data_IF_076283038549
#
_entry.id   IF_076283038549
#
_cell.length_a   1.000
_cell.length_b   1.000
_cell.length_c   1.000
_cell.angle_alpha   90.00
_cell.angle_beta   90.00
_cell.angle_gamma   90.00
#
_symmetry.space_group_name_H-M   'P 1'
#
loop_
_entity.id
_entity.type
_entity.pdbx_description
1 polymer ?
#
# COMPACT_ATOMS: atom_id res chain seq x y z
N UNK A 1 22.07 -21.16 8.18
CA UNK A 1 22.53 -20.54 6.74
C UNK A 1 20.59 -21.40 6.36
N UNK A 2 20.20 -20.35 5.60
CA UNK A 2 18.94 -20.92 5.17
C UNK A 2 19.10 -21.69 3.57
N UNK A 3 18.42 -22.33 2.97
CA UNK A 3 18.35 -23.29 1.61
C UNK A 3 18.82 -21.92 0.80
N UNK A 4 18.50 -21.33 0.32
CA UNK A 4 19.38 -19.84 -0.44
C UNK A 4 20.90 -19.70 -0.06
N UNK A 5 21.35 -19.79 1.06
CA UNK A 5 22.83 -19.77 1.31
C UNK A 5 22.96 -18.29 2.40
N UNK A 6 21.74 -17.99 2.64
CA UNK A 6 21.70 -16.67 3.27
C UNK A 6 21.68 -16.86 4.85
N UNK A 7 23.05 -16.49 5.36
CA UNK A 7 23.42 -16.29 6.84
C UNK A 7 22.81 -15.11 7.83
N UNK A 8 21.58 -15.93 8.29
CA UNK A 8 21.14 -15.11 9.42
C UNK A 8 21.74 -15.13 11.22
N UNK A 9 21.88 -13.50 11.29
CA UNK A 9 22.20 -13.39 12.86
C UNK A 9 21.42 -12.73 13.83
N UNK A 10 21.43 -12.75 14.82
CA UNK A 10 20.57 -12.49 15.69
C UNK A 10 21.13 -11.66 17.08
N UNK A 11 20.54 -10.84 17.02
CA UNK A 11 20.85 -10.08 18.66
C UNK A 11 19.18 -9.28 19.35
N UNK A 12 19.46 -9.88 20.30
CA UNK A 12 18.16 -9.26 21.49
C UNK A 12 18.40 -8.86 22.95
N UNK A 13 17.41 -8.09 23.38
CA UNK A 13 17.58 -7.40 24.70
C UNK A 13 15.90 -6.85 25.09
N UNK A 14 15.51 -7.85 25.98
CA UNK A 14 14.35 -7.68 26.70
C UNK A 14 14.51 -6.76 27.97
N UNK A 15 13.33 -6.08 27.75
CA UNK A 15 13.28 -4.91 29.17
C UNK A 15 13.72 -4.18 29.23
N UNK A 16 13.95 -3.59 28.16
CA UNK A 16 15.20 -2.24 27.78
C UNK A 16 13.71 -0.69 27.60
N UNK A 17 14.81 -0.19 28.50
CA UNK A 17 13.74 0.90 28.45
C UNK A 17 13.02 2.15 27.37
N UNK A 18 12.18 2.42 27.21
CA UNK A 18 11.83 2.92 25.50
C UNK A 18 12.51 3.84 25.51
N UNK A 19 12.80 5.14 26.29
CA UNK A 19 13.54 6.41 26.29
C UNK A 19 14.02 6.55 27.85
N UNK A 20 15.00 7.55 27.78
CA UNK A 20 15.58 8.30 29.27
C UNK A 20 14.55 9.10 30.03
N UNK A 21 13.63 9.11 29.33
CA UNK A 21 12.30 10.46 30.09
C UNK A 21 11.21 9.00 30.91
N UNK A 22 11.26 7.97 30.43
CA UNK A 22 10.38 6.67 30.83
C UNK A 22 10.36 5.15 30.58
N UNK A 23 11.68 5.71 32.20
CA UNK A 23 12.41 4.44 32.29
C UNK A 23 11.05 2.91 33.07
N UNK A 24 10.04 3.11 33.01
CA UNK A 24 9.05 2.22 33.54
C UNK A 24 8.02 1.44 32.27
N UNK A 25 8.35 2.05 31.29
CA UNK A 25 8.05 1.38 29.91
C UNK A 25 9.26 1.13 28.89
N UNK A 26 9.36 -0.36 29.88
CA UNK A 26 10.18 -1.34 28.86
C UNK A 26 9.51 -2.12 27.62
N UNK A 27 10.52 -2.36 26.57
CA UNK A 27 10.04 -2.68 25.55
C UNK A 27 11.27 -3.88 25.49
N UNK A 28 10.96 -4.59 23.83
CA UNK A 28 11.78 -5.56 23.89
C UNK A 28 12.37 -5.49 22.31
N UNK A 29 13.91 -5.48 22.35
CA UNK A 29 14.51 -5.04 21.37
C UNK A 29 15.23 -6.38 20.35
N UNK A 30 15.10 -5.79 18.97
CA UNK A 30 15.63 -7.43 17.97
C UNK A 30 16.28 -6.92 17.47
N UNK A 31 17.36 -7.25 16.80
CA UNK A 31 18.02 -6.96 15.79
C UNK A 31 18.49 -8.31 14.84
N UNK A 32 18.79 -7.98 13.47
CA UNK A 32 18.78 -8.87 12.79
C UNK A 32 20.01 -8.57 11.64
N UNK A 33 20.82 -9.29 11.02
CA UNK A 33 21.53 -9.14 9.89
C UNK A 33 21.43 -10.24 8.89
N UNK A 34 21.30 -9.76 7.65
CA UNK A 34 20.98 -10.99 6.61
C UNK A 34 22.51 -10.85 5.46
N UNK A 35 23.10 -11.96 5.74
CA UNK A 35 24.41 -11.79 5.12
C UNK A 35 24.27 -13.11 3.56
N UNK A 36 24.06 -12.44 2.18
CA UNK A 36 23.85 -12.87 1.40
C UNK A 36 25.13 -13.69 0.50
N UNK A 37 24.93 -14.58 0.17
CA UNK A 37 26.17 -15.27 -0.50
C UNK A 37 27.07 -14.53 -1.42
N UNK A 38 26.49 -13.39 -1.95
CA UNK A 38 27.27 -12.38 -2.79
C UNK A 38 28.05 -11.37 -2.05
N UNK A 39 28.11 -11.57 -0.75
CA UNK A 39 28.53 -10.75 0.53
C UNK A 39 27.60 -9.42 0.60
N UNK A 40 26.63 -9.20 0.35
CA UNK A 40 25.86 -8.23 0.57
C UNK A 40 25.12 -8.46 2.08
N UNK A 41 25.43 -7.66 3.19
CA UNK A 41 24.85 -7.62 4.46
C UNK A 41 23.78 -6.71 4.45
N UNK A 42 22.41 -7.15 5.13
CA UNK A 42 21.40 -6.17 5.32
C UNK A 42 20.96 -6.75 6.96
N UNK A 43 20.88 -5.02 7.58
CA UNK A 43 20.64 -4.95 8.95
C UNK A 43 19.42 -4.25 9.31
N UNK A 44 18.73 -4.73 10.12
CA UNK A 44 17.12 -4.80 10.54
C UNK A 44 17.35 -4.48 11.76
N UNK A 45 16.27 -3.59 12.77
CA UNK A 45 16.10 -3.53 14.24
C UNK A 45 14.53 -2.82 14.12
N UNK A 46 14.14 -3.89 15.23
CA UNK A 46 12.85 -3.94 15.70
C UNK A 46 12.61 -3.72 16.76
N UNK A 47 11.52 -3.11 17.81
CA UNK A 47 10.86 -3.00 19.15
C UNK A 47 9.39 -4.05 18.93
N UNK A 48 9.59 -4.44 20.18
CA UNK A 48 8.09 -5.57 20.33
C UNK A 48 8.01 -5.71 22.02
N UNK A 49 6.42 -5.98 22.11
CA UNK A 49 5.93 -6.09 22.93
C UNK A 49 6.51 -8.06 23.61
N UNK A 50 6.32 -8.58 22.18
CA UNK A 50 6.81 -9.89 22.50
C UNK A 50 8.33 -10.29 23.21
N UNK A 51 8.01 -10.91 24.69
CA UNK A 51 9.40 -11.44 25.16
C UNK A 51 10.07 -12.04 23.80
N UNK A 52 11.12 -12.28 23.69
CA UNK A 52 12.48 -12.60 22.91
C UNK A 52 12.79 -13.48 23.37
N UNK A 53 13.14 -14.80 23.01
CA UNK A 53 13.61 -16.33 23.42
C UNK A 53 14.51 -16.79 22.04
N UNK A 54 15.42 -17.38 22.02
CA UNK A 54 15.93 -17.99 20.89
C UNK A 54 15.31 -18.82 19.98
N UNK A 55 14.06 -19.45 20.79
CA UNK A 55 13.11 -20.45 19.98
C UNK A 55 12.52 -19.85 18.80
N UNK A 56 12.34 -18.14 19.27
CA UNK A 56 10.98 -17.56 18.40
C UNK A 56 11.62 -16.35 17.33
N UNK A 57 13.00 -16.44 17.54
CA UNK A 57 13.54 -14.91 16.81
C UNK A 57 13.37 -15.04 15.16
N UNK A 58 13.27 -16.13 14.46
CA UNK A 58 12.67 -16.52 13.21
C UNK A 58 11.66 -15.99 13.03
N UNK A 59 10.92 -16.41 13.85
CA UNK A 59 9.32 -16.33 14.09
C UNK A 59 9.01 -14.76 13.53
N UNK A 60 9.71 -13.52 14.75
CA UNK A 60 9.31 -12.09 14.99
C UNK A 60 10.21 -12.33 13.87
N UNK A 61 11.22 -12.37 13.22
CA UNK A 61 11.46 -11.51 11.83
C UNK A 61 10.74 -11.85 10.65
N UNK A 62 10.62 -12.47 10.68
CA UNK A 62 9.47 -13.07 9.22
C UNK A 62 8.06 -12.36 9.71
N UNK A 63 7.78 -12.34 10.77
CA UNK A 63 6.60 -11.25 10.95
C UNK A 63 6.40 -9.91 10.50
N UNK A 64 8.38 -9.41 11.40
CA UNK A 64 8.41 -7.92 11.08
C UNK A 64 8.95 -7.24 9.80
N UNK A 65 9.49 -8.11 9.18
CA UNK A 65 9.44 -8.26 7.51
C UNK A 65 8.25 -8.00 6.92
N UNK A 66 7.09 -8.58 6.98
CA UNK A 66 5.56 -8.40 6.60
C UNK A 66 5.14 -7.50 6.37
N UNK A 67 5.54 -7.16 7.83
CA UNK A 67 4.93 -5.63 8.69
C UNK A 67 5.11 -4.67 7.63
N UNK A 68 6.74 -4.78 7.34
CA UNK A 68 7.47 -3.55 6.42
C UNK A 68 7.15 -4.12 4.92
N UNK A 69 6.66 -5.15 4.43
CA UNK A 69 6.34 -5.31 3.07
C UNK A 69 4.84 -4.73 2.68
N UNK A 70 4.12 -5.09 3.96
CA UNK A 70 2.90 -4.62 3.62
C UNK A 70 2.47 -3.05 3.75
N UNK A 71 3.43 -2.49 4.84
CA UNK A 71 3.99 -1.12 4.59
C UNK A 71 3.86 -0.49 3.41
N UNK A 72 5.29 -1.16 3.25
CA UNK A 72 5.67 -0.40 1.50
C UNK A 72 4.92 -0.61 0.72
N UNK A 73 4.37 -1.42 0.70
CA UNK A 73 3.29 -1.75 -0.80
C UNK A 73 2.06 -1.13 -0.53
N UNK A 74 1.82 -0.43 0.84
CA UNK A 74 0.31 0.59 0.62
C UNK A 74 0.96 1.56 0.40
N UNK A 75 1.99 1.84 1.51
CA UNK A 75 2.20 3.53 0.61
C UNK A 75 2.84 3.64 -0.56
N UNK A 76 3.47 2.60 -1.23
CA UNK A 76 3.42 2.48 -2.55
C UNK A 76 2.22 2.96 -3.19
N UNK A 77 1.36 1.94 -2.92
CA UNK A 77 0.23 1.92 -3.78
C UNK A 77 -0.46 3.60 -3.54
N UNK A 78 -0.68 4.02 -2.52
CA UNK A 78 -1.66 5.45 -2.24
C UNK A 78 -0.34 6.55 -2.48
N UNK A 79 0.99 6.59 -3.02
CA UNK A 79 1.95 7.41 -3.45
C UNK A 79 1.63 7.19 -5.56
N UNK A 80 1.62 5.86 -5.70
CA UNK A 80 1.64 5.94 -7.21
C UNK A 80 0.52 5.51 -7.96
N UNK A 81 -0.52 5.13 -7.13
CA UNK A 81 -1.71 4.35 -7.92
C UNK A 81 -2.97 5.38 -8.29
N UNK A 82 -2.85 6.84 -8.27
CA UNK A 82 -3.63 7.71 -8.39
C UNK A 82 -4.25 8.50 -7.20
N UNK A 83 -3.86 8.20 -5.72
CA UNK A 83 -4.54 8.46 -4.50
C UNK A 83 -3.36 9.90 -4.39
N UNK A 84 -2.13 9.85 -4.95
CA UNK A 84 -1.73 11.34 -4.61
C UNK A 84 -0.74 11.40 -3.18
N UNK A 85 -0.78 10.48 -2.64
CA UNK A 85 -0.33 10.69 -1.09
C UNK A 85 0.56 11.61 -0.26
N UNK A 86 1.59 11.51 -1.24
CA UNK A 86 2.74 12.69 -1.01
C UNK A 86 2.13 14.26 -1.20
N UNK A 87 1.57 14.39 -2.27
CA UNK A 87 0.86 15.80 -2.26
C UNK A 87 0.31 16.21 -0.93
N UNK A 88 0.39 17.45 -0.30
CA UNK A 88 -0.19 17.99 0.87
C UNK A 88 -1.48 19.06 0.18
N UNK A 89 -2.31 18.52 -0.15
CA UNK A 89 -3.59 19.18 -0.50
C UNK A 89 -4.19 20.16 0.52
N UNK A 90 -3.97 20.36 1.66
CA UNK A 90 -4.02 21.17 2.74
C UNK A 90 -2.97 22.16 2.83
N UNK A 91 -3.15 23.43 2.60
CA UNK A 91 -2.41 24.71 3.23
C UNK A 91 -3.12 25.38 3.63
N UNK A 92 -4.18 24.69 4.54
CA UNK A 92 -4.47 25.61 5.92
C UNK A 92 -4.58 25.69 7.19
N UNK A 93 -4.41 26.80 7.99
CA UNK A 93 -4.08 26.42 9.71
C UNK A 93 -4.88 25.92 10.21
N UNK A 94 -5.92 24.97 10.05
CA UNK A 94 -6.74 24.17 10.94
C UNK A 94 -7.00 23.06 10.14
N UNK A 95 -6.94 21.72 10.53
CA UNK A 95 -7.02 20.52 10.21
C UNK A 95 -7.79 20.35 8.62
N UNK A 96 -7.14 21.17 7.47
CA UNK A 96 -7.84 20.96 6.13
C UNK A 96 -6.97 19.86 5.66
N UNK A 97 -5.91 19.71 5.58
CA UNK A 97 -4.73 18.42 5.61
C UNK A 97 -4.96 17.64 6.26
N UNK A 98 -5.45 17.03 7.46
CA UNK A 98 -6.23 16.11 8.14
C UNK A 98 -7.47 15.42 7.18
N UNK A 99 -8.28 16.60 7.21
CA UNK A 99 -9.27 16.05 6.38
C UNK A 99 -9.49 15.45 5.52
N UNK A 100 -8.42 15.99 3.95
CA UNK A 100 -8.26 15.88 2.78
C UNK A 100 -7.70 14.25 3.31
N UNK A 101 -6.58 14.42 3.80
CA UNK A 101 -5.87 12.63 4.26
C UNK A 101 -7.02 11.54 4.83
N UNK A 102 -8.10 12.21 5.58
CA UNK A 102 -9.22 10.72 5.33
C UNK A 102 -10.20 11.11 4.48
N UNK A 103 -10.54 11.56 3.81
CA UNK A 103 -11.18 11.34 2.53
C UNK A 103 -10.71 10.41 1.63
N UNK A 104 -9.11 10.52 1.34
CA UNK A 104 -8.57 10.17 0.75
C UNK A 104 -7.73 8.56 0.92
N UNK A 105 -7.77 8.62 2.84
CA UNK A 105 -8.00 7.07 3.14
C UNK A 105 -9.28 6.68 3.19
N UNK A 106 -10.42 7.02 3.27
CA UNK A 106 -12.23 6.62 3.31
C UNK A 106 -11.89 6.15 1.05
N UNK A 107 -11.77 6.89 0.46
CA UNK A 107 -11.61 6.53 -0.82
C UNK A 107 -10.37 5.00 -1.26
N UNK A 108 -9.07 5.65 -0.96
CA UNK A 108 -8.49 3.75 -0.57
C UNK A 108 -9.62 3.06 -0.15
N UNK A 109 -10.00 2.67 0.86
CA UNK A 109 -10.48 1.89 1.40
C UNK A 109 -11.83 1.40 0.64
N UNK A 110 -12.76 2.03 -0.07
CA UNK A 110 -13.91 1.82 -0.68
C UNK A 110 -12.78 1.27 -1.93
N UNK A 111 -12.28 1.23 -2.73
CA UNK A 111 -11.53 0.83 -3.51
C UNK A 111 -11.02 -0.29 -3.34
N UNK A 112 -10.57 -0.71 -2.42
CA UNK A 112 -10.06 -2.05 -1.77
C UNK A 112 -11.31 -3.11 -1.32
N UNK A 113 -12.47 -2.22 -1.06
CA UNK A 113 -13.62 -3.05 -1.09
C UNK A 113 -14.59 -3.94 -2.30
N UNK A 114 -14.59 -2.55 -3.68
CA UNK A 114 -14.48 -2.64 -4.62
C UNK A 114 -13.70 -3.85 -5.80
N UNK A 115 -12.27 -3.77 -5.68
CA UNK A 115 -11.48 -4.83 -5.84
C UNK A 115 -11.94 -6.17 -5.51
N UNK A 116 -12.34 -6.37 -4.22
CA UNK A 116 -12.66 -7.85 -3.40
C UNK A 116 -14.04 -8.21 -3.88
N UNK A 117 -14.74 -7.04 -3.70
CA UNK A 117 -16.45 -7.66 -3.79
C UNK A 117 -17.24 -7.34 -5.08
N UNK A 118 -16.69 -6.49 -6.03
CA UNK A 118 -17.06 -6.25 -7.34
C UNK A 118 -16.67 -7.04 -8.52
N UNK A 119 -17.40 -7.86 -9.02
CA UNK A 119 -16.87 -8.55 -10.29
C UNK A 119 -16.73 -7.65 -11.65
N UNK A 120 -17.86 -6.45 -11.65
CA UNK A 120 -17.73 -5.68 -12.17
C UNK A 120 -16.61 -4.94 -12.38
N UNK A 121 -16.07 -4.12 -11.33
CA UNK A 121 -15.12 -3.01 -11.11
C UNK A 121 -13.76 -4.14 -11.05
N UNK A 122 -13.58 -5.56 -11.10
CA UNK A 122 -12.20 -6.37 -11.06
C UNK A 122 -12.41 -6.38 -12.42
N UNK A 123 -13.46 -6.90 -13.67
CA UNK A 123 -13.56 -7.25 -14.82
C UNK A 123 -12.89 -5.90 -15.78
N UNK A 124 -13.88 -4.62 -15.57
CA UNK A 124 -12.95 -3.34 -15.69
C UNK A 124 -11.64 -2.83 -15.13
N UNK A 125 -11.43 -3.31 -14.21
CA UNK A 125 -9.93 -3.30 -14.04
C UNK A 125 -9.16 -4.23 -14.89
N UNK A 126 -9.26 -5.12 -15.23
CA UNK A 126 -8.69 -6.09 -15.99
C UNK A 126 -8.74 -5.55 -17.50
N UNK A 127 -9.57 -5.46 -17.85
CA UNK A 127 -9.42 -4.59 -19.58
C UNK A 127 -8.70 -3.29 -19.26
N UNK A 128 -8.96 -2.13 -18.23
CA UNK A 128 -7.70 -0.98 -18.38
C UNK A 128 -6.40 -1.79 -17.79
N UNK A 129 -5.97 -2.59 -17.30
CA UNK A 129 -4.50 -2.86 -17.39
C UNK A 129 -4.03 -2.47 -16.02
N UNK A 130 -4.28 -1.02 -15.30
CA UNK A 130 -3.90 -0.78 -14.54
C UNK A 130 -4.90 0.52 -13.73
N UNK A 131 -4.57 0.36 -12.16
CA UNK A 131 -5.76 1.86 -11.54
C UNK A 131 -5.99 2.90 -12.25
N UNK A 132 -4.59 3.04 -12.52
CA UNK A 132 -4.03 4.62 -13.08
C UNK A 132 -5.30 5.07 -14.23
N UNK A 133 -4.93 4.25 -15.81
CA UNK A 133 -5.69 3.81 -16.85
C UNK A 133 -7.29 3.63 -16.51
N UNK A 134 -7.85 3.10 -15.62
CA UNK A 134 -8.71 2.66 -14.87
C UNK A 134 -9.99 4.25 -14.76
N UNK A 135 -8.91 5.12 -13.90
CA UNK A 135 -9.33 6.56 -13.25
C UNK A 135 -9.30 7.35 -14.58
N UNK A 136 -8.52 7.34 -15.49
CA UNK A 136 -8.46 7.93 -16.86
C UNK A 136 -9.60 7.68 -17.43
N UNK A 137 -9.87 6.03 -17.68
CA UNK A 137 -11.39 5.65 -18.29
C UNK A 137 -12.68 6.54 -17.87
N UNK A 138 -12.61 6.44 -16.33
CA UNK A 138 -14.02 7.06 -15.85
C UNK A 138 -13.99 8.03 -15.95
N UNK A 139 -12.99 9.47 -15.50
CA UNK A 139 -13.08 10.42 -15.98
C UNK A 139 -13.32 10.85 -17.34
N UNK A 140 -12.73 10.17 -18.01
CA UNK A 140 -13.14 10.67 -19.70
C UNK A 140 -14.34 10.27 -20.13
N UNK A 141 -15.26 9.03 -18.91
CA UNK A 141 -16.63 8.91 -19.32
C UNK A 141 -17.58 10.06 -18.87
N UNK A 142 -17.41 10.66 -17.73
CA UNK A 142 -17.92 11.36 -17.07
C UNK A 142 -18.00 12.89 -17.92
N UNK A 143 -16.94 12.85 -18.52
CA UNK A 143 -16.63 14.36 -18.83
C UNK A 143 -17.53 13.74 -20.67
N UNK A 144 -17.62 13.07 -21.26
CA UNK A 144 -17.97 12.94 -22.43
C UNK A 144 -19.37 12.13 -22.93
N UNK A 145 -20.19 11.33 -21.45
CA UNK A 145 -21.16 10.25 -21.40
C UNK A 145 -22.36 10.98 -20.36
N UNK A 146 -23.50 10.82 -20.80
CA UNK A 146 -24.30 10.72 -20.07
C UNK A 146 -24.59 8.71 -19.69
N UNK A 147 -24.72 9.04 -18.10
CA UNK A 147 -24.06 7.86 -17.64
C UNK A 147 -25.13 7.24 -16.72
N UNK A 148 -26.14 6.30 -17.67
CA UNK A 148 -27.47 5.86 -16.56
C UNK A 148 -27.54 5.28 -15.39
N UNK A 149 -26.04 4.56 -15.13
CA UNK A 149 -26.27 3.44 -13.94
C UNK A 149 -24.30 3.15 -13.71
N UNK A 150 -24.41 2.77 -12.76
CA UNK A 150 -22.39 2.26 -12.80
C UNK A 150 -22.07 0.86 -13.51
N UNK A 151 -23.33 -0.08 -13.90
CA UNK A 151 -23.29 -1.08 -14.33
C UNK A 151 -23.08 -0.79 -16.19
N UNK A 152 -23.60 0.29 -16.75
CA UNK A 152 -23.39 0.65 -18.06
C UNK A 152 -21.52 1.35 -18.17
N UNK A 153 -21.54 1.67 -17.15
CA UNK A 153 -20.30 2.91 -16.63
C UNK A 153 -19.11 1.89 -16.72
N UNK A 154 -19.06 0.56 -16.10
CA UNK A 154 -18.07 -0.24 -16.01
C UNK A 154 -18.31 -1.20 -17.38
N UNK A 155 -18.97 -1.71 -17.72
CA UNK A 155 -19.17 -2.10 -18.95
C UNK A 155 -18.92 -1.76 -20.17
N UNK A 156 -18.82 -0.30 -20.09
CA UNK A 156 -17.85 0.00 -21.78
C UNK A 156 -17.11 0.59 -21.56
N UNK A 157 -16.41 0.25 -20.05
CA UNK A 157 -14.88 0.09 -19.59
C UNK A 157 -14.54 -1.60 -20.48
N UNK A 158 -15.03 -2.45 -20.13
CA UNK A 158 -14.52 -3.94 -20.27
C UNK A 158 -14.77 -3.50 -21.81
N UNK A 159 -15.70 -3.35 -22.30
CA UNK A 159 -16.27 -3.32 -24.17
C UNK A 159 -16.74 -1.88 -24.43
N UNK A 160 -15.69 -1.10 -24.81
CA UNK A 160 -15.38 0.18 -25.19
C UNK A 160 -16.32 -0.28 -26.53
N UNK A 161 -17.72 0.81 -26.88
CA UNK A 161 -18.56 1.16 -27.40
C UNK A 161 -17.50 1.97 -28.47
N UNK A 162 -17.73 1.40 -29.86
CA UNK A 162 -17.06 1.83 -30.87
C UNK A 162 -17.84 3.68 -31.95
N UNK A 163 -16.95 4.22 -31.13
CA UNK A 163 -17.57 6.20 -31.42
C UNK A 163 -16.98 6.02 -32.55
N UNK A 164 -17.52 5.70 -34.13
CA UNK A 164 -16.63 6.45 -35.06
C UNK A 164 -16.62 8.35 -35.08
N UNK A 165 -15.49 8.19 -34.96
CA UNK A 165 -15.00 9.95 -35.39
C UNK A 165 -14.89 10.14 -36.78
N UNK A 166 -16.16 10.59 -37.22
CA UNK A 166 -15.77 11.22 -39.33
C UNK A 166 -15.31 12.47 -39.05
N UNK A 167 -14.47 12.56 -40.35
CA UNK A 167 -14.06 13.93 -40.41
C UNK A 167 -14.77 14.78 -40.59
N UNK A 168 -14.40 16.14 -40.12
CA UNK A 168 -15.36 17.61 -40.33
C UNK A 168 -15.22 17.73 -41.51
N UNK A 169 -16.55 17.82 -42.08
CA UNK A 169 -16.78 17.75 -43.91
C UNK A 169 -17.65 19.36 -43.47
N UNK A 170 -17.59 20.17 -42.67
CA UNK A 170 -17.78 22.18 -42.51
C UNK A 170 -16.69 22.53 -43.07
#
# INVERSE_FOLDING_TARGET
TDAKGVRHRFRYLNGAPLNESNFDLEVNFLEYWEHTPDGKVTHFSWVTDFPIDDSNLMTLMRGARACWKVETETFNTLKNQGDHFEHNFGHGNNNLSTVLMHLMMLAFLIDQIQQRGCRLFQAALTAAQSKTRLWRKLRARFDLCLIPDWDTLYRSIIQPPLLPLPPDTS
#
